data_IF_352190511487
#
_entry.id   IF_352190511487
#
_cell.length_a   1.000
_cell.length_b   1.000
_cell.length_c   1.000
_cell.angle_alpha   90.00
_cell.angle_beta   90.00
_cell.angle_gamma   90.00
#
_symmetry.space_group_name_H-M   'P 1'
#
loop_
_entity.id
_entity.type
_entity.pdbx_description
1 polymer ?
#
# COMPACT_ATOMS: atom_id res chain seq x y z
N UNK A 1 14.37 15.45 -49.31
CA UNK A 1 14.43 15.57 -48.05
C UNK A 1 13.87 14.13 -47.02
N UNK A 2 14.46 13.86 -46.32
CA UNK A 2 14.40 12.32 -45.35
C UNK A 2 13.49 13.00 -44.49
N UNK A 3 12.17 12.70 -43.97
CA UNK A 3 11.85 11.96 -42.87
C UNK A 3 12.44 12.07 -41.52
N UNK A 4 11.61 12.63 -40.57
CA UNK A 4 11.39 11.66 -39.38
C UNK A 4 9.95 12.09 -38.26
N UNK A 5 8.84 10.85 -39.13
CA UNK A 5 7.37 10.82 -38.33
C UNK A 5 8.36 10.46 -36.95
N UNK A 6 8.04 11.31 -35.56
CA UNK A 6 8.05 10.86 -34.55
C UNK A 6 6.80 9.42 -34.25
N UNK A 7 7.41 8.56 -34.28
CA UNK A 7 6.93 7.33 -34.30
C UNK A 7 6.61 6.98 -32.47
N UNK A 8 5.12 7.37 -32.31
CA UNK A 8 4.11 6.83 -31.14
C UNK A 8 4.61 5.63 -30.28
N UNK A 9 5.79 5.69 -29.59
CA UNK A 9 6.11 4.50 -29.02
C UNK A 9 5.27 4.23 -27.91
N UNK A 10 4.44 3.11 -28.08
CA UNK A 10 3.36 2.47 -27.27
C UNK A 10 4.51 2.43 -25.78
N UNK A 11 4.95 3.08 -24.83
CA UNK A 11 5.25 3.03 -23.89
C UNK A 11 4.75 1.25 -22.93
N UNK A 12 5.55 0.36 -23.26
CA UNK A 12 5.41 -0.96 -22.64
C UNK A 12 5.41 -0.22 -21.06
N UNK A 13 4.26 -0.21 -20.34
CA UNK A 13 3.91 0.18 -19.26
C UNK A 13 4.58 -0.37 -18.23
N UNK A 14 5.85 0.32 -17.81
CA UNK A 14 7.13 0.32 -16.79
C UNK A 14 6.05 0.42 -15.25
N UNK A 15 6.04 -0.16 -14.74
CA UNK A 15 5.79 -0.93 -13.19
C UNK A 15 5.45 0.24 -13.08
N UNK A 16 4.39 0.87 -12.33
CA UNK A 16 4.45 1.85 -11.27
C UNK A 16 4.64 2.18 -10.24
N UNK A 17 5.93 0.70 -10.06
CA UNK A 17 6.79 0.93 -8.77
C UNK A 17 8.18 1.59 -9.42
N UNK A 18 8.43 1.69 -10.96
CA UNK A 18 9.57 2.08 -11.08
C UNK A 18 9.93 3.08 -11.04
N UNK A 19 9.09 4.21 -11.51
CA UNK A 19 8.53 5.92 -10.95
C UNK A 19 8.93 6.52 -9.90
N UNK A 20 8.95 5.45 -8.72
CA UNK A 20 8.98 5.66 -7.67
C UNK A 20 10.83 6.33 -7.08
N UNK A 21 10.96 7.52 -6.74
CA UNK A 21 12.41 7.93 -6.58
C UNK A 21 12.90 8.38 -5.24
N UNK A 22 11.49 8.42 -4.36
CA UNK A 22 11.66 8.68 -2.85
C UNK A 22 11.37 7.50 -1.91
N UNK A 23 12.61 7.05 -1.15
CA UNK A 23 13.31 5.94 -0.40
C UNK A 23 12.70 6.29 0.93
N UNK A 24 12.01 5.30 1.70
CA UNK A 24 11.56 5.59 3.24
C UNK A 24 12.51 3.78 4.17
N UNK A 25 13.30 4.35 4.73
CA UNK A 25 13.75 3.09 5.69
C UNK A 25 13.10 3.39 6.80
N UNK A 26 12.54 1.99 7.47
CA UNK A 26 11.73 1.80 8.53
C UNK A 26 12.27 0.49 8.97
N UNK A 27 12.88 0.88 10.00
CA UNK A 27 13.18 -0.78 11.52
C UNK A 27 11.76 -1.15 11.78
N UNK A 28 11.52 -2.43 11.43
CA UNK A 28 10.38 -3.09 11.97
C UNK A 28 10.81 -4.13 12.75
N UNK A 29 10.04 -4.89 13.97
CA UNK A 29 10.62 -5.97 15.00
C UNK A 29 10.19 -6.76 13.67
N UNK A 30 10.77 -8.51 14.45
CA UNK A 30 10.40 -9.39 13.03
C UNK A 30 9.05 -9.80 12.88
N UNK A 31 8.51 -9.68 14.55
CA UNK A 31 7.00 -10.26 13.85
C UNK A 31 6.53 -9.37 12.80
N UNK A 32 6.69 -7.86 12.79
CA UNK A 32 6.06 -7.29 11.54
C UNK A 32 6.51 -7.98 10.51
N UNK A 33 8.02 -7.97 10.28
CA UNK A 33 7.97 -8.40 9.11
C UNK A 33 7.69 -9.98 8.78
N UNK A 34 7.57 -10.28 9.22
CA UNK A 34 6.99 -11.94 9.35
C UNK A 34 5.47 -11.98 8.68
N UNK A 35 4.53 -10.99 9.66
CA UNK A 35 3.65 -10.73 8.93
C UNK A 35 3.46 -10.22 7.50
N UNK A 36 4.01 -9.46 7.06
CA UNK A 36 4.19 -9.09 5.76
C UNK A 36 4.67 -10.39 4.79
N UNK A 37 5.46 -10.90 4.96
CA UNK A 37 6.10 -12.14 4.04
C UNK A 37 4.88 -12.90 4.26
N UNK A 38 4.07 -13.46 5.15
CA UNK A 38 2.95 -14.33 4.91
C UNK A 38 1.73 -13.60 4.21
N UNK A 39 1.88 -12.29 4.64
CA UNK A 39 0.43 -11.35 3.63
C UNK A 39 0.76 -11.48 2.10
N UNK A 40 1.86 -11.04 1.85
CA UNK A 40 2.61 -11.41 0.86
C UNK A 40 1.82 -12.62 -0.07
N UNK A 41 2.68 -13.76 0.23
CA UNK A 41 2.46 -14.91 0.22
C UNK A 41 0.81 -15.38 0.00
N UNK A 42 0.64 -15.26 0.28
CA UNK A 42 -1.06 -15.49 0.91
C UNK A 42 -1.64 -14.72 0.20
N UNK A 43 -1.89 -13.36 -0.50
CA UNK A 43 -2.49 -12.28 -1.72
C UNK A 43 -1.82 -13.20 -2.95
N UNK A 44 -0.44 -13.38 -3.40
CA UNK A 44 -0.36 -14.16 -4.31
C UNK A 44 -0.43 -15.51 -4.12
N UNK A 45 -0.67 -16.58 -3.69
CA UNK A 45 -1.53 -18.02 -3.92
C UNK A 45 -2.79 -17.73 -4.44
N UNK A 46 -3.69 -16.87 -3.70
CA UNK A 46 -5.22 -17.06 -3.80
C UNK A 46 -5.65 -15.80 -5.24
N UNK A 47 -4.38 -15.64 -5.96
CA UNK A 47 -4.70 -14.89 -7.44
C UNK A 47 -5.19 -16.06 -8.37
N UNK A 48 -6.34 -16.28 -9.18
CA UNK A 48 -6.83 -16.71 -10.16
C UNK A 48 -5.89 -16.15 -11.11
N UNK A 49 -5.88 -16.51 -12.10
CA UNK A 49 -5.57 -15.78 -13.65
C UNK A 49 -5.85 -14.23 -13.90
N UNK A 50 -6.92 -13.74 -13.16
CA UNK A 50 -8.34 -12.62 -13.93
C UNK A 50 -7.43 -11.71 -13.24
N UNK A 51 -6.91 -12.00 -11.83
CA UNK A 51 -5.92 -11.06 -10.63
C UNK A 51 -4.67 -10.90 -10.95
N UNK A 52 -4.31 -11.32 -11.65
CA UNK A 52 -2.97 -11.13 -11.57
C UNK A 52 -2.15 -9.85 -12.61
N UNK A 53 -2.78 -8.56 -12.03
CA UNK A 53 -2.75 -7.47 -13.08
C UNK A 53 -1.13 -7.10 -12.57
N UNK A 54 -0.97 -7.07 -11.39
CA UNK A 54 0.71 -6.46 -10.88
C UNK A 54 0.88 -7.22 -9.52
N UNK A 55 2.15 -7.42 -9.18
CA UNK A 55 2.67 -8.06 -8.37
C UNK A 55 2.86 -7.40 -7.08
N UNK A 56 1.80 -7.96 -5.99
CA UNK A 56 2.06 -7.03 -4.20
C UNK A 56 2.99 -7.25 -3.91
N UNK A 57 3.88 -6.34 -3.47
CA UNK A 57 4.97 -6.68 -2.74
C UNK A 57 4.98 -5.95 -1.33
N UNK A 58 5.91 -6.42 -0.29
CA UNK A 58 5.75 -5.28 1.19
C UNK A 58 5.60 -3.77 0.99
N UNK A 59 5.89 -3.48 0.07
CA UNK A 59 6.12 -1.60 -0.10
C UNK A 59 4.55 -1.44 -0.81
N UNK A 60 3.91 -2.29 -1.62
CA UNK A 60 2.51 -1.93 -2.25
C UNK A 60 2.03 -2.14 -0.86
N UNK A 61 1.71 -3.25 -0.34
CA UNK A 61 0.82 -3.23 1.30
C UNK A 61 1.37 -2.22 1.78
N UNK A 62 2.39 -1.91 2.34
CA UNK A 62 2.50 -0.55 3.27
C UNK A 62 2.31 0.86 2.23
N UNK A 63 2.48 1.11 1.37
CA UNK A 63 1.25 2.31 0.73
C UNK A 63 0.22 1.95 1.00
N UNK A 64 -0.72 0.74 0.36
CA UNK A 64 -2.12 0.90 0.31
C UNK A 64 -2.54 1.16 2.08
N UNK A 65 -1.86 0.85 2.97
CA UNK A 65 -1.96 1.15 4.96
C UNK A 65 -2.11 2.16 4.86
N UNK A 66 -1.12 3.04 4.42
CA UNK A 66 -0.71 4.47 4.61
C UNK A 66 -1.81 5.02 3.99
N UNK A 67 -2.68 4.87 2.37
CA UNK A 67 -3.50 5.18 1.98
C UNK A 67 -4.63 5.20 2.73
N UNK A 68 -4.88 4.38 3.25
CA UNK A 68 -6.53 3.86 4.20
C UNK A 68 -6.34 4.87 5.33
N UNK A 69 -4.81 4.63 5.80
CA UNK A 69 -4.65 5.21 7.10
C UNK A 69 -4.95 7.07 6.93
N UNK A 70 -4.52 7.45 6.02
CA UNK A 70 -4.91 9.29 5.09
C UNK A 70 -6.33 9.30 5.68
N UNK A 71 -7.07 8.48 4.84
CA UNK A 71 -8.39 8.83 4.87
C UNK A 71 -9.49 8.66 6.64
N UNK A 72 -8.69 8.12 7.32
CA UNK A 72 -8.97 7.86 8.70
C UNK A 72 -9.41 9.60 9.45
N UNK A 73 -10.26 9.63 9.94
CA UNK A 73 -10.60 11.19 10.84
C UNK A 73 -10.10 10.29 12.11
N UNK A 74 -8.63 10.47 12.32
CA UNK A 74 -7.90 10.22 13.75
C UNK A 74 -7.66 11.46 14.62
N UNK A 75 -7.99 12.05 15.43
CA UNK A 75 -7.58 12.70 16.51
C UNK A 75 -5.88 12.61 16.88
N UNK A 76 -5.15 13.43 15.97
CA UNK A 76 -3.65 13.36 16.36
C UNK A 76 -2.87 13.92 17.59
N UNK A 77 -3.54 14.77 18.17
CA UNK A 77 -3.61 15.31 19.28
C UNK A 77 -3.02 14.90 20.52
N UNK A 78 -1.64 15.12 21.03
CA UNK A 78 -1.43 14.63 22.44
C UNK A 78 -1.57 12.61 22.72
N UNK A 79 -0.38 12.68 21.34
CA UNK A 79 -0.13 11.08 21.30
C UNK A 79 0.86 10.95 21.47
N UNK A 80 0.90 9.92 22.88
CA UNK A 80 2.36 9.93 23.49
C UNK A 80 3.32 8.99 23.20
N UNK A 81 2.47 7.76 22.72
CA UNK A 81 3.10 6.44 22.46
C UNK A 81 2.70 5.94 21.10
N UNK A 82 3.60 4.49 20.64
CA UNK A 82 2.86 3.71 19.60
C UNK A 82 1.79 3.47 20.12
N UNK A 83 0.90 2.59 21.62
CA UNK A 83 0.34 2.11 21.87
C UNK A 83 -1.37 2.86 21.20
N UNK A 84 -1.17 3.89 22.27
CA UNK A 84 -2.37 4.93 22.16
C UNK A 84 -2.47 5.12 20.64
N UNK A 85 -1.32 5.69 19.90
CA UNK A 85 -1.95 5.72 18.31
C UNK A 85 -2.13 4.45 17.90
N UNK A 86 -2.03 3.20 18.08
CA UNK A 86 -2.39 1.69 17.68
C UNK A 86 -3.89 1.53 18.19
N UNK A 87 -4.19 2.35 19.06
CA UNK A 87 -5.65 2.03 19.93
C UNK A 87 -6.62 3.34 19.07
N UNK A 88 -6.35 4.54 18.98
CA UNK A 88 -7.11 5.16 18.28
C UNK A 88 -7.42 4.70 16.54
N UNK A 89 -6.13 4.48 16.14
CA UNK A 89 -6.45 3.94 14.75
C UNK A 89 -7.85 2.44 15.12
N UNK A 90 -7.56 1.78 15.68
CA UNK A 90 -8.04 0.49 16.13
C UNK A 90 -9.88 0.72 15.93
N UNK A 91 -9.65 2.09 17.19
CA UNK A 91 -11.06 2.45 17.78
C UNK A 91 -12.26 2.76 16.24
N UNK A 92 -11.25 3.93 15.01
CA UNK A 92 -11.96 4.67 14.13
C UNK A 92 -11.82 3.16 12.40
N UNK A 93 -11.04 2.03 12.63
CA UNK A 93 -11.31 1.23 11.52
C UNK A 93 -12.62 0.24 12.10
N UNK A 94 -13.19 0.70 13.68
CA UNK A 94 -14.10 -0.55 14.30
C UNK A 94 -15.70 0.51 13.55
N UNK A 95 -15.09 1.69 14.39
CA UNK A 95 -16.34 2.39 14.07
C UNK A 95 -17.10 2.52 11.76
N UNK A 96 -16.10 2.51 11.02
CA UNK A 96 -16.09 2.16 9.74
C UNK A 96 -16.42 0.75 9.36
N UNK A 97 -16.72 0.09 10.35
CA UNK A 97 -17.11 -1.60 10.19
C UNK A 97 -18.95 -1.59 10.53
N UNK A 98 -19.09 -0.97 11.25
CA UNK A 98 -20.46 -0.73 12.30
C UNK A 98 -21.27 0.16 11.02
N UNK A 99 -20.67 1.26 10.75
CA UNK A 99 -21.29 2.02 9.45
C UNK A 99 -21.23 1.16 7.88
N UNK A 100 -21.56 0.31 7.62
CA UNK A 100 -21.95 0.15 6.25
C UNK A 100 -21.37 0.99 5.18
N UNK A 101 -21.15 0.69 4.25
CA UNK A 101 -20.65 1.74 3.14
C UNK A 101 -21.97 2.14 2.36
N UNK A 102 -21.79 3.94 3.12
CA UNK A 102 -22.78 4.99 2.66
C UNK A 102 -22.12 5.13 1.28
#
# INVERSE_FOLDING_TARGET
MRTTQLSKVETSKVPKFQTFEIQLSVRLREDQLFFLEKLVRTIMTHRDRHHRRERITKNTILRVAIDALKDLDIDLRNIPDEAELLRRIKAKLRDNATKGPS
#
